data_IF_188772124585
#
_entry.id   IF_188772124585
#
_cell.length_a   1.000
_cell.length_b   1.000
_cell.length_c   1.000
_cell.angle_alpha   90.00
_cell.angle_beta   90.00
_cell.angle_gamma   90.00
#
_symmetry.space_group_name_H-M   'P 1'
#
loop_
_entity.id
_entity.type
_entity.pdbx_description
1 polymer ?
#
# COMPACT_ATOMS: atom_id res chain seq x y z
N UNK A 1 -70.44 29.02 -15.79
CA UNK A 1 -69.61 28.52 -17.17
C UNK A 1 -68.33 29.05 -16.89
N UNK A 2 -67.45 27.88 -17.04
CA UNK A 2 -67.02 27.02 -17.84
C UNK A 2 -65.84 28.28 -18.70
N UNK A 3 -64.31 27.87 -18.51
CA UNK A 3 -63.66 26.30 -18.34
C UNK A 3 -61.85 26.45 -17.86
N UNK A 4 -61.31 25.61 -17.41
CA UNK A 4 -60.03 25.41 -16.97
C UNK A 4 -59.27 25.04 -18.34
N UNK A 5 -57.83 25.12 -18.60
CA UNK A 5 -56.82 24.76 -19.43
C UNK A 5 -55.40 25.09 -18.85
N UNK A 6 -54.84 23.79 -17.58
CA UNK A 6 -54.29 23.45 -17.47
C UNK A 6 -52.66 23.11 -18.66
N UNK A 7 -51.43 23.50 -18.36
CA UNK A 7 -50.27 22.78 -18.56
C UNK A 7 -49.35 23.54 -19.57
N UNK A 8 -48.09 23.80 -19.06
CA UNK A 8 -47.26 22.95 -19.14
C UNK A 8 -45.81 23.48 -18.59
N UNK A 9 -44.81 22.65 -17.69
CA UNK A 9 -43.80 22.39 -16.96
C UNK A 9 -42.71 23.01 -17.74
N UNK A 10 -41.31 23.73 -17.64
CA UNK A 10 -40.27 22.96 -17.75
C UNK A 10 -39.35 23.46 -16.54
N UNK A 11 -38.41 22.65 -16.06
CA UNK A 11 -37.10 22.77 -15.28
C UNK A 11 -36.53 23.65 -15.91
N UNK A 12 -35.28 24.41 -15.35
CA UNK A 12 -34.35 24.61 -15.27
C UNK A 12 -33.13 24.89 -14.00
N UNK A 13 -33.15 23.62 -13.57
CA UNK A 13 -32.24 23.03 -12.64
C UNK A 13 -30.46 23.09 -12.89
N UNK A 14 -30.14 24.43 -13.10
CA UNK A 14 -28.44 24.36 -13.04
C UNK A 14 -27.47 23.60 -12.18
N UNK A 15 -27.40 22.59 -12.25
CA UNK A 15 -26.23 22.03 -11.40
C UNK A 15 -24.90 22.37 -12.08
N UNK A 16 -24.40 23.52 -11.22
CA UNK A 16 -22.65 24.06 -11.06
C UNK A 16 -21.79 22.40 -11.01
N UNK A 17 -21.61 22.14 -11.77
CA UNK A 17 -20.42 20.90 -11.72
C UNK A 17 -19.36 21.63 -11.48
N UNK A 18 -18.87 21.97 -10.11
CA UNK A 18 -17.26 21.71 -9.93
C UNK A 18 -16.55 20.79 -9.75
N UNK A 19 -15.54 20.65 -11.15
CA UNK A 19 -14.65 19.95 -10.80
C UNK A 19 -13.83 20.78 -10.18
N UNK A 20 -12.96 20.09 -9.65
CA UNK A 20 -11.69 20.09 -8.61
C UNK A 20 -10.62 19.43 -9.20
N UNK A 21 -9.90 20.03 -10.30
CA UNK A 21 -8.44 19.89 -10.56
C UNK A 21 -7.69 20.57 -9.56
N UNK A 22 -6.77 19.35 -8.77
CA UNK A 22 -5.97 19.96 -8.24
C UNK A 22 -5.00 21.15 -8.62
N UNK A 23 -4.73 22.32 -7.61
CA UNK A 23 -3.73 22.91 -7.05
C UNK A 23 -3.98 23.87 -6.00
N UNK A 24 -2.98 23.84 -4.60
CA UNK A 24 -2.48 24.81 -4.43
C UNK A 24 -3.59 25.27 -2.86
N UNK A 25 -2.87 24.93 -2.00
CA UNK A 25 -2.45 25.77 -0.59
C UNK A 25 -4.14 26.22 0.10
N UNK A 26 -4.45 25.66 1.14
CA UNK A 26 -5.13 26.23 2.70
C UNK A 26 -5.20 25.11 3.71
N UNK A 27 -5.51 25.45 4.62
CA UNK A 27 -5.74 24.59 5.73
C UNK A 27 -7.02 23.93 5.74
N UNK A 28 -7.16 22.37 6.34
CA UNK A 28 -8.35 22.18 7.01
C UNK A 28 -9.13 21.25 6.46
N UNK A 29 -8.90 19.61 6.75
CA UNK A 29 -10.02 18.94 6.30
C UNK A 29 -9.30 17.32 7.19
N UNK A 30 -9.42 17.66 8.76
CA UNK A 30 -9.34 16.43 9.65
C UNK A 30 -10.78 16.27 9.71
N UNK A 31 -11.09 15.21 9.35
CA UNK A 31 -12.75 13.86 9.10
C UNK A 31 -12.60 13.38 8.51
N UNK A 32 -12.70 11.87 9.35
CA UNK A 32 -13.25 10.45 8.70
C UNK A 32 -11.67 9.24 8.05
N UNK A 33 -10.86 9.77 8.30
CA UNK A 33 -9.77 8.84 7.97
C UNK A 33 -8.37 9.04 8.98
N UNK A 34 -8.60 9.52 10.07
CA UNK A 34 -7.22 9.95 11.15
C UNK A 34 -7.05 9.22 12.02
N UNK A 35 -7.72 8.68 12.34
CA UNK A 35 -7.06 7.35 13.66
C UNK A 35 -6.46 5.98 13.35
N UNK A 36 -6.54 5.90 11.83
CA UNK A 36 -5.78 4.10 11.78
C UNK A 36 -4.09 4.73 11.54
N UNK A 37 -3.80 6.22 11.19
CA UNK A 37 -2.10 6.41 11.15
C UNK A 37 -1.76 6.92 12.72
N UNK A 38 -2.53 6.68 14.05
CA UNK A 38 -2.46 7.37 14.66
C UNK A 38 -1.72 6.00 16.36
N UNK A 39 -0.74 5.81 17.07
CA UNK A 39 -0.52 5.52 17.80
C UNK A 39 -0.12 6.35 18.73
N UNK A 40 -0.24 5.76 20.82
CA UNK A 40 0.24 6.49 21.38
C UNK A 40 1.21 5.40 22.42
N UNK A 41 2.35 6.18 23.31
CA UNK A 41 3.16 5.11 23.78
C UNK A 41 3.54 6.11 25.11
N UNK A 42 3.54 5.75 26.17
CA UNK A 42 3.82 6.94 27.06
C UNK A 42 3.42 8.03 27.30
N UNK A 43 1.53 8.53 26.56
CA UNK A 43 1.18 9.44 26.27
C UNK A 43 1.98 10.44 25.14
N UNK A 44 3.05 10.14 24.68
CA UNK A 44 3.47 10.31 23.28
C UNK A 44 2.80 10.05 21.85
N UNK A 45 2.56 11.13 21.24
CA UNK A 45 1.30 10.23 19.87
C UNK A 45 2.80 10.08 18.62
N UNK A 46 2.43 8.85 17.94
CA UNK A 46 3.34 8.79 16.90
C UNK A 46 2.24 8.81 15.51
N UNK A 47 2.54 9.43 14.63
CA UNK A 47 2.04 9.07 13.13
C UNK A 47 2.55 8.69 11.94
N UNK A 48 1.53 7.38 11.35
CA UNK A 48 1.76 6.57 10.16
C UNK A 48 3.07 7.58 9.27
N UNK A 49 3.88 6.34 8.90
CA UNK A 49 4.64 7.33 7.95
C UNK A 49 4.78 6.51 6.74
N UNK A 50 4.03 6.82 5.55
CA UNK A 50 4.82 6.29 4.20
C UNK A 50 4.40 4.96 4.18
N UNK A 51 4.43 4.12 3.07
CA UNK A 51 4.54 2.84 2.57
C UNK A 51 5.84 2.46 2.51
N UNK A 52 6.19 1.12 3.64
CA UNK A 52 7.31 0.41 3.20
C UNK A 52 7.78 -0.62 2.08
N UNK A 53 9.01 -0.02 1.42
CA UNK A 53 9.49 -0.22 0.47
C UNK A 53 10.66 -1.75 0.80
N UNK A 54 11.51 -1.53 2.26
CA UNK A 54 12.36 -2.27 2.39
C UNK A 54 12.11 -2.27 4.32
N UNK A 55 11.61 -3.65 5.03
CA UNK A 55 11.25 -3.97 6.22
C UNK A 55 12.90 -3.25 7.09
N UNK A 56 12.96 -2.90 7.98
CA UNK A 56 13.86 -2.23 9.03
C UNK A 56 14.20 -2.94 9.58
N UNK A 57 15.33 -3.07 9.89
CA UNK A 57 15.30 -4.09 11.04
C UNK A 57 14.93 -3.73 12.40
N UNK A 58 14.92 -4.45 13.21
CA UNK A 58 14.37 -4.40 14.74
C UNK A 58 15.09 -4.96 15.59
N UNK A 59 15.70 -4.08 16.95
CA UNK A 59 16.21 -5.07 17.93
C UNK A 59 15.23 -6.22 18.83
N UNK A 60 14.26 -6.45 18.06
CA UNK A 60 13.38 -7.48 18.92
C UNK A 60 12.77 -7.24 20.53
N UNK A 61 12.93 -5.64 21.01
CA UNK A 61 12.21 -5.09 22.11
C UNK A 61 11.14 -4.62 21.67
N UNK A 62 9.99 -5.20 22.37
CA UNK A 62 8.71 -4.26 22.77
C UNK A 62 8.33 -2.86 23.31
N UNK A 63 7.33 -2.26 22.59
CA UNK A 63 6.71 -1.33 23.87
C UNK A 63 5.53 -1.34 23.44
N UNK A 64 4.54 -1.41 24.67
CA UNK A 64 3.08 -1.55 24.98
C UNK A 64 2.64 0.12 24.35
N UNK A 65 1.98 -0.40 23.38
CA UNK A 65 1.45 1.18 22.56
C UNK A 65 -0.43 1.21 22.71
N UNK A 66 -0.89 2.38 22.42
CA UNK A 66 -2.09 2.33 22.61
C UNK A 66 -3.09 2.57 20.93
N UNK A 67 -3.41 2.12 20.73
CA UNK A 67 -4.00 2.31 19.20
C UNK A 67 -5.71 3.33 19.47
N UNK A 68 -5.57 4.13 19.31
CA UNK A 68 -7.06 4.90 19.19
C UNK A 68 -8.16 3.77 18.81
N UNK A 69 -9.33 4.29 19.69
CA UNK A 69 -10.37 4.07 19.10
C UNK A 69 -10.33 4.56 17.47
N UNK A 70 -11.34 4.39 16.50
CA UNK A 70 -11.72 4.81 15.32
C UNK A 70 -12.96 5.16 15.36
N UNK A 71 -13.51 6.31 14.80
CA UNK A 71 -15.30 6.42 14.93
C UNK A 71 -15.22 6.40 12.80
N UNK A 72 -14.93 4.92 12.61
CA UNK A 72 -15.32 5.05 10.94
C UNK A 72 -16.29 5.11 10.69
N UNK A 73 -17.12 5.00 11.06
CA UNK A 73 -19.10 5.22 10.99
C UNK A 73 -20.08 5.93 10.64
N UNK A 74 -19.18 7.22 10.84
CA UNK A 74 -20.21 8.75 10.70
C UNK A 74 -21.19 8.71 11.78
N UNK A 75 -20.65 8.34 13.31
CA UNK A 75 -21.38 8.10 13.87
C UNK A 75 -22.75 7.43 14.56
N UNK A 76 -22.60 6.30 13.44
CA UNK A 76 -24.01 5.47 12.81
C UNK A 76 -23.52 4.16 14.46
N UNK A 77 -22.54 3.56 14.43
CA UNK A 77 -22.25 2.97 15.69
C UNK A 77 -21.31 3.19 16.58
N UNK A 78 -21.02 2.90 17.46
CA UNK A 78 -20.15 3.12 18.87
C UNK A 78 -18.86 2.88 18.02
N UNK A 79 -17.72 3.99 18.76
CA UNK A 79 -16.62 4.21 18.22
C UNK A 79 -15.67 2.68 18.86
N UNK A 80 -14.73 2.52 18.02
CA UNK A 80 -14.39 1.08 18.13
C UNK A 80 -13.48 1.22 19.52
N UNK A 81 -13.32 0.53 20.38
CA UNK A 81 -12.99 1.18 21.85
C UNK A 81 -10.76 0.67 21.23
N UNK A 82 -10.31 1.76 21.73
CA UNK A 82 -8.81 1.63 22.21
C UNK A 82 -8.20 0.33 22.53
N UNK A 83 -7.09 -0.19 21.37
CA UNK A 83 -6.62 -1.46 21.79
C UNK A 83 -5.44 -0.95 22.35
N UNK A 84 -4.50 -2.19 23.01
CA UNK A 84 -3.41 -2.29 23.49
C UNK A 84 -3.06 -2.84 22.23
N UNK A 85 -1.33 -2.45 21.41
CA UNK A 85 -0.43 -3.43 20.80
C UNK A 85 0.89 -3.29 20.82
N UNK A 86 1.50 -4.21 20.20
CA UNK A 86 2.95 -3.96 20.43
C UNK A 86 4.03 -3.33 19.49
N UNK A 87 4.03 -2.50 19.66
CA UNK A 87 4.99 -1.88 18.63
C UNK A 87 6.43 -2.12 18.75
N UNK A 88 7.40 -2.48 18.02
CA UNK A 88 8.86 -3.10 17.90
C UNK A 88 9.97 -1.91 18.16
N UNK A 89 10.75 -1.63 18.75
CA UNK A 89 11.82 -0.92 18.49
C UNK A 89 13.20 -1.29 17.28
N UNK A 90 12.93 0.05 16.51
CA UNK A 90 13.89 -0.11 15.54
C UNK A 90 15.18 -0.31 15.48
N UNK A 91 15.85 -0.94 14.97
CA UNK A 91 17.62 -0.99 15.02
C UNK A 91 18.17 0.16 15.24
N UNK A 92 18.00 1.07 13.95
CA UNK A 92 18.74 2.09 13.86
C UNK A 92 18.66 3.13 14.21
N UNK A 93 17.06 3.51 14.66
CA UNK A 93 16.38 4.87 15.02
C UNK A 93 15.73 4.62 16.44
N UNK A 94 15.90 5.43 17.64
CA UNK A 94 15.67 5.38 18.67
C UNK A 94 14.22 5.29 18.96
N UNK A 95 13.31 4.42 19.75
CA UNK A 95 11.53 4.63 20.38
C UNK A 95 11.49 5.94 20.60
N UNK A 96 11.93 6.97 20.45
CA UNK A 96 11.89 8.39 21.03
C UNK A 96 11.49 8.76 19.35
N UNK A 97 11.87 8.76 18.58
CA UNK A 97 11.73 9.25 17.22
C UNK A 97 10.55 8.29 16.51
N UNK A 98 11.19 6.98 16.29
CA UNK A 98 9.61 6.13 15.72
C UNK A 98 9.49 4.73 16.58
N UNK A 99 8.57 3.95 15.70
CA UNK A 99 8.30 2.53 16.53
C UNK A 99 8.04 1.68 15.11
N UNK A 100 8.09 0.60 15.04
CA UNK A 100 7.12 -0.51 14.21
C UNK A 100 6.08 -1.24 14.44
N UNK A 101 4.79 -0.81 13.69
CA UNK A 101 3.70 -1.89 14.11
C UNK A 101 3.58 -2.46 12.80
N UNK A 102 2.63 -3.51 13.08
CA UNK A 102 2.54 -3.98 12.40
C UNK A 102 2.77 -3.94 10.50
N UNK A 103 4.41 -4.08 10.85
CA UNK A 103 4.56 -3.64 9.29
C UNK A 103 4.88 -1.97 8.50
N UNK A 104 4.47 -1.37 9.64
CA UNK A 104 4.03 -0.05 8.89
C UNK A 104 5.19 1.27 10.27
N UNK A 105 5.74 1.98 9.67
CA UNK A 105 6.46 2.56 10.12
C UNK A 105 5.36 3.80 11.29
N UNK A 106 5.65 4.13 12.12
CA UNK A 106 5.08 5.28 12.97
C UNK A 106 6.06 5.92 13.85
N UNK A 107 6.17 7.51 13.40
CA UNK A 107 6.85 8.65 13.78
C UNK A 107 6.05 9.32 14.74
N UNK A 108 6.96 9.60 15.81
CA UNK A 108 6.56 10.61 17.20
C UNK A 108 6.36 12.23 16.33
N UNK A 109 5.07 12.30 16.43
CA UNK A 109 4.81 13.91 16.25
C UNK A 109 5.56 14.65 16.88
N UNK A 110 5.86 15.61 15.83
CA UNK A 110 7.58 16.52 15.98
C UNK A 110 8.93 16.30 15.57
N UNK A 111 9.03 15.31 15.12
CA UNK A 111 10.35 14.46 14.94
C UNK A 111 9.76 13.94 13.75
N UNK A 112 11.76 14.04 13.24
CA UNK A 112 11.77 13.16 11.80
C UNK A 112 12.90 12.67 11.92
N UNK A 113 12.34 11.58 10.96
CA UNK A 113 13.24 10.62 10.50
C UNK A 113 14.32 10.60 10.37
N UNK A 114 15.67 9.81 10.48
CA UNK A 114 17.17 10.39 10.46
C UNK A 114 17.17 10.24 8.80
N UNK A 115 17.83 10.48 7.63
CA UNK A 115 18.04 10.71 6.89
C UNK A 115 18.36 9.58 6.09
N UNK A 116 19.25 8.29 6.65
CA UNK A 116 19.31 7.07 6.55
C UNK A 116 18.36 5.83 6.38
N UNK A 117 16.67 6.55 7.42
CA UNK A 117 15.40 5.40 7.22
C UNK A 117 14.94 5.95 5.61
N UNK A 118 14.91 6.92 5.15
CA UNK A 118 14.56 7.38 3.67
C UNK A 118 14.41 5.71 2.81
N UNK A 119 15.54 4.99 2.69
CA UNK A 119 15.87 3.66 2.00
C UNK A 119 14.32 2.75 2.38
N UNK A 120 14.06 2.60 3.49
CA UNK A 120 12.91 2.55 3.73
C UNK A 120 11.86 2.50 3.18
N UNK A 121 11.76 3.79 2.21
CA UNK A 121 10.35 3.78 1.45
C UNK A 121 10.60 4.35 0.21
N UNK A 122 11.95 4.07 -0.59
CA UNK A 122 12.24 4.12 -1.29
C UNK A 122 12.23 2.83 -2.05
N UNK A 123 11.99 2.58 -3.62
CA UNK A 123 11.39 1.80 -4.60
C UNK A 123 13.43 1.22 -4.58
N UNK A 124 13.32 -0.49 -4.24
CA UNK A 124 14.67 -0.64 -4.81
C UNK A 124 15.01 -0.71 -6.52
N UNK A 125 16.39 -0.06 -6.59
CA UNK A 125 16.84 -0.69 -7.76
C UNK A 125 17.19 -1.74 -8.67
N UNK A 126 16.97 -1.93 -9.95
CA UNK A 126 17.59 -3.43 -10.27
C UNK A 126 18.70 -2.82 -10.64
N UNK A 127 19.65 -3.87 -9.77
CA UNK A 127 20.84 -3.94 -9.82
C UNK A 127 22.17 -5.31 -9.85
N UNK A 128 21.49 -5.74 -11.05
CA UNK A 128 22.44 -7.35 -10.97
C UNK A 128 22.77 -7.40 -12.67
N UNK A 129 23.45 -8.00 -12.55
CA UNK A 129 23.98 -8.80 -13.91
C UNK A 129 22.96 -10.11 -14.32
N UNK A 130 23.03 -10.62 -15.61
CA UNK A 130 21.65 -11.56 -15.97
C UNK A 130 20.42 -12.13 -15.50
N UNK A 131 20.16 -13.18 -15.30
CA UNK A 131 18.79 -13.47 -14.42
C UNK A 131 18.45 -14.18 -13.45
N UNK A 132 17.74 -12.98 -12.11
CA UNK A 132 17.92 -14.05 -10.84
C UNK A 132 16.31 -14.32 -10.95
N UNK A 133 16.69 -15.68 -9.95
CA UNK A 133 15.09 -15.99 -9.41
C UNK A 133 14.80 -15.32 -8.00
N UNK A 134 13.77 -14.62 -7.65
CA UNK A 134 13.19 -14.03 -6.84
C UNK A 134 11.57 -15.11 -6.23
N UNK A 135 11.39 -15.22 -4.74
CA UNK A 135 10.31 -15.37 -4.21
C UNK A 135 9.77 -14.93 -2.85
N UNK A 136 8.45 -14.66 -3.15
CA UNK A 136 7.93 -13.85 -2.36
C UNK A 136 6.32 -13.57 -2.38
N UNK A 137 5.95 -12.68 -1.00
CA UNK A 137 4.42 -12.69 -1.39
C UNK A 137 3.98 -11.93 -2.13
N UNK A 138 2.70 -11.92 -2.99
CA UNK A 138 2.10 -11.17 -4.03
C UNK A 138 1.14 -10.68 -3.75
N UNK A 139 1.56 -9.31 -3.40
CA UNK A 139 0.82 -7.99 -2.86
C UNK A 139 -0.44 -6.80 -3.84
N UNK A 140 0.08 -7.33 -4.89
CA UNK A 140 -0.62 -6.69 -6.18
C UNK A 140 -0.15 -6.92 -7.22
N UNK A 141 -1.13 -6.29 -8.20
CA UNK A 141 -1.49 -6.31 -10.11
C UNK A 141 -1.65 -4.83 -10.00
N UNK A 142 -1.25 -3.96 -10.93
CA UNK A 142 -1.59 -2.69 -11.65
C UNK A 142 -1.05 -3.27 -12.89
N UNK A 143 -2.16 -2.70 -13.83
CA UNK A 143 -1.90 -2.84 -15.48
C UNK A 143 -2.79 -1.25 -16.10
N UNK A 144 -2.66 -1.29 -17.73
CA UNK A 144 -3.38 -0.41 -18.11
C UNK A 144 -4.51 -0.90 -18.18
N UNK A 145 -4.88 -2.64 -18.27
CA UNK A 145 -6.16 -3.16 -18.60
C UNK A 145 -7.31 -2.59 -17.50
N UNK A 146 -8.24 -2.65 -17.59
CA UNK A 146 -9.39 -3.01 -16.36
C UNK A 146 -9.67 -4.33 -16.73
N UNK A 147 -9.21 -4.77 -15.81
CA UNK A 147 -10.11 -6.12 -15.30
C UNK A 147 -11.60 -6.31 -15.34
N UNK A 148 -11.96 -7.34 -15.88
CA UNK A 148 -13.34 -7.60 -16.14
C UNK A 148 -14.12 -8.50 -15.37
N UNK A 149 -12.95 -9.37 -14.62
CA UNK A 149 -13.05 -10.21 -13.56
C UNK A 149 -12.33 -10.49 -12.77
N UNK A 150 -12.43 -11.19 -11.51
CA UNK A 150 -11.19 -11.66 -11.03
C UNK A 150 -9.94 -12.66 -11.79
N UNK A 151 -9.00 -11.94 -11.75
CA UNK A 151 -7.60 -13.12 -12.35
C UNK A 151 -7.80 -12.28 -13.79
N UNK A 152 -8.25 -11.49 -14.19
CA UNK A 152 -8.05 -11.10 -15.94
C UNK A 152 -7.70 -9.94 -15.84
N UNK A 153 -5.93 -10.97 -15.60
CA UNK A 153 -4.21 -9.97 -15.64
C UNK A 153 -4.19 -10.38 -17.19
N UNK A 154 -3.75 -9.38 -17.59
CA UNK A 154 -3.10 -9.64 -19.42
C UNK A 154 -1.49 -8.30 -19.73
N UNK A 155 -0.99 -9.22 -20.15
CA UNK A 155 0.16 -8.25 -20.50
C UNK A 155 0.22 -7.13 -21.03
N UNK A 156 0.95 -5.90 -20.99
CA UNK A 156 1.65 -5.82 -19.98
C UNK A 156 0.86 -5.31 -18.73
N UNK A 157 1.50 -5.67 -17.58
CA UNK A 157 1.13 -5.20 -15.79
C UNK A 157 2.72 -5.54 -15.17
N UNK A 158 2.02 -4.67 -13.70
CA UNK A 158 3.36 -5.08 -12.96
C UNK A 158 2.89 -5.53 -11.83
N UNK A 159 3.55 -6.24 -11.09
CA UNK A 159 3.22 -7.13 -10.06
C UNK A 159 4.01 -6.41 -8.30
N UNK A 160 3.18 -6.53 -7.40
CA UNK A 160 3.95 -6.14 -6.25
C UNK A 160 4.22 -7.55 -5.24
N UNK A 161 5.70 -7.70 -5.32
CA UNK A 161 6.18 -8.51 -4.77
C UNK A 161 6.99 -8.16 -3.45
N UNK A 162 6.36 -9.10 -2.17
CA UNK A 162 7.15 -8.68 -0.78
C UNK A 162 8.20 -10.04 -1.23
N UNK A 163 9.96 -9.67 -1.41
CA UNK A 163 10.59 -10.92 -1.48
C UNK A 163 11.27 -11.35 0.39
N UNK A 164 11.05 -12.51 -0.41
CA UNK A 164 11.21 -13.48 1.10
C UNK A 164 12.23 -14.15 1.02
N UNK A 165 12.42 -14.94 -0.37
CA UNK A 165 13.86 -15.53 -1.15
C UNK A 165 14.32 -15.00 -2.12
N UNK A 166 15.41 -15.31 -2.75
CA UNK A 166 16.35 -14.67 -3.66
C UNK A 166 17.52 -14.25 -3.32
N UNK A 167 17.99 -13.32 -4.03
CA UNK A 167 19.30 -12.82 -4.36
C UNK A 167 19.37 -11.56 -2.60
N UNK A 168 20.19 -11.99 -1.94
CA UNK A 168 20.53 -11.60 -0.71
C UNK A 168 19.94 -9.79 -0.35
N UNK A 169 20.43 -9.06 -1.74
CA UNK A 169 20.37 -7.67 -1.91
C UNK A 169 18.51 -6.97 -1.93
N UNK A 170 17.71 -7.77 -1.96
CA UNK A 170 16.57 -7.59 -2.13
C UNK A 170 15.41 -8.58 -1.14
N UNK A 171 16.26 -9.61 -0.34
CA UNK A 171 15.45 -9.96 0.37
C UNK A 171 14.69 -8.71 1.61
N UNK A 172 13.40 -9.01 2.11
CA UNK A 172 13.02 -8.27 2.66
C UNK A 172 12.51 -6.55 2.24
N UNK A 173 12.32 -6.59 0.48
CA UNK A 173 11.90 -5.26 -0.59
C UNK A 173 10.58 -5.85 -0.56
N UNK A 174 10.00 -4.80 -1.09
CA UNK A 174 8.62 -4.75 -1.74
C UNK A 174 9.47 -4.56 -3.04
N UNK A 175 9.28 -5.41 -4.39
CA UNK A 175 9.63 -4.80 -5.46
C UNK A 175 8.26 -5.23 -6.55
N UNK A 176 9.05 -4.08 -7.28
CA UNK A 176 7.90 -3.76 -8.56
C UNK A 176 8.37 -4.35 -9.97
N UNK A 177 7.74 -5.91 -10.66
CA UNK A 177 8.29 -6.75 -11.49
C UNK A 177 7.36 -6.06 -12.52
N UNK A 178 8.03 -5.53 -13.68
CA UNK A 178 7.43 -5.42 -15.13
C UNK A 178 7.03 -7.01 -15.71
N UNK A 179 6.16 -7.59 -15.69
CA UNK A 179 5.16 -8.36 -17.13
C UNK A 179 5.29 -8.07 -18.48
N UNK A 180 5.57 -8.85 -18.82
CA UNK A 180 5.63 -8.38 -20.59
C UNK A 180 5.04 -9.49 -21.34
N UNK A 181 4.90 -9.33 -22.51
CA UNK A 181 4.10 -10.31 -23.42
C UNK A 181 5.16 -11.31 -23.54
N UNK A 182 6.56 -11.06 -23.01
CA UNK A 182 7.43 -11.83 -23.74
C UNK A 182 7.81 -12.92 -22.52
N UNK A 183 7.18 -12.96 -21.39
CA UNK A 183 7.48 -13.50 -19.68
C UNK A 183 6.48 -14.97 -20.39
N UNK A 184 7.49 -15.67 -19.67
CA UNK A 184 6.84 -17.00 -20.10
C UNK A 184 7.65 -18.11 -19.12
N UNK A 185 6.92 -18.90 -17.96
CA UNK A 185 5.59 -18.76 -18.23
C UNK A 185 5.11 -16.99 -17.31
N UNK A 186 3.86 -16.94 -17.68
CA UNK A 186 3.16 -15.81 -17.28
C UNK A 186 1.95 -16.46 -16.00
N UNK A 187 1.86 -15.64 -15.41
CA UNK A 187 0.46 -16.09 -14.08
C UNK A 187 -0.84 -15.99 -14.74
N UNK A 188 -1.35 -17.19 -15.10
CA UNK A 188 -3.06 -17.47 -15.64
C UNK A 188 -4.03 -16.79 -14.85
N UNK A 189 -5.51 -16.93 -14.92
CA UNK A 189 -6.49 -16.26 -13.91
C UNK A 189 -6.35 -17.55 -13.04
N UNK A 190 -5.97 -18.81 -13.16
CA UNK A 190 -5.97 -19.55 -12.29
C UNK A 190 -4.60 -19.60 -10.86
N UNK A 191 -3.57 -19.67 -11.28
CA UNK A 191 -2.84 -19.20 -10.54
C UNK A 191 -3.33 -17.49 -9.35
N UNK A 192 -4.21 -16.78 -10.61
CA UNK A 192 -4.34 -15.50 -9.82
C UNK A 192 -5.49 -15.53 -8.78
N UNK A 193 -6.52 -16.55 -8.77
CA UNK A 193 -7.59 -16.88 -8.08
C UNK A 193 -6.59 -17.83 -7.04
N UNK A 194 -5.68 -18.98 -6.76
CA UNK A 194 -4.84 -19.78 -5.96
C UNK A 194 -4.33 -18.56 -4.40
N UNK A 195 -3.65 -17.84 -5.49
CA UNK A 195 -2.75 -16.48 -4.74
C UNK A 195 -3.19 -15.75 -4.14
N UNK A 196 -4.93 -14.88 -4.40
CA UNK A 196 -5.37 -14.13 -4.14
C UNK A 196 -5.98 -14.71 -3.05
N UNK A 197 -6.64 -15.82 -2.72
CA UNK A 197 -7.62 -16.58 -1.61
C UNK A 197 -6.33 -16.68 -0.67
N UNK A 198 -6.06 -17.39 -1.01
CA UNK A 198 -4.70 -17.75 0.21
C UNK A 198 -3.38 -17.02 0.67
N UNK A 199 -3.11 -15.61 -0.04
CA UNK A 199 -2.01 -15.43 0.17
C UNK A 199 -0.79 -15.79 -0.57
N UNK A 200 -1.14 -15.97 -1.31
CA UNK A 200 0.39 -17.43 -2.00
C UNK A 200 1.26 -16.23 -2.79
N UNK A 201 2.71 -17.29 -2.53
CA UNK A 201 3.92 -17.10 -2.90
C UNK A 201 3.89 -16.40 -4.55
N UNK A 202 4.55 -16.05 -4.98
CA UNK A 202 5.29 -16.03 -6.40
C UNK A 202 6.83 -16.18 -6.37
N UNK A 203 7.06 -17.29 -7.87
CA UNK A 203 8.74 -17.39 -8.21
C UNK A 203 8.35 -16.46 -9.23
N UNK A 204 9.56 -15.43 -9.43
CA UNK A 204 9.62 -14.65 -10.53
C UNK A 204 11.43 -14.86 -10.85
N UNK A 205 11.64 -15.50 -12.33
CA UNK A 205 13.13 -14.75 -12.87
C UNK A 205 12.38 -13.86 -13.21
N UNK A 206 13.78 -12.87 -12.67
CA UNK A 206 13.97 -11.55 -13.25
C UNK A 206 15.22 -10.93 -14.13
N UNK A 207 15.15 -10.09 -14.61
CA UNK A 207 16.80 -8.88 -15.54
C UNK A 207 16.47 -7.87 -14.97
N UNK A 208 17.61 -7.36 -15.22
CA UNK A 208 17.53 -5.59 -15.32
C UNK A 208 17.27 -5.27 -16.49
N UNK A 209 16.35 -4.28 -16.86
CA UNK A 209 16.19 -3.29 -17.94
C UNK A 209 16.50 -1.74 -17.55
N UNK A 210 17.75 -1.34 -17.34
CA UNK A 210 17.97 0.30 -17.05
C UNK A 210 17.95 -0.41 -15.32
N UNK A 211 16.95 0.43 -14.57
CA UNK A 211 16.84 0.33 -13.43
C UNK A 211 15.42 -0.45 -12.63
N UNK A 212 14.60 -0.85 -13.65
CA UNK A 212 13.54 -1.71 -13.66
C UNK A 212 13.68 -3.44 -14.00
N UNK A 213 13.10 -3.84 -12.93
CA UNK A 213 12.97 -5.62 -12.82
C UNK A 213 12.25 -5.77 -13.80
N UNK A 214 12.58 -6.76 -14.80
CA UNK A 214 11.32 -6.99 -16.00
C UNK A 214 11.45 -8.46 -15.81
N UNK A 215 9.93 -9.45 -15.35
CA UNK A 215 10.09 -10.57 -15.07
C UNK A 215 10.39 -11.53 -16.52
N UNK A 216 10.74 -12.53 -16.61
CA UNK A 216 11.00 -14.00 -17.82
C UNK A 216 10.32 -14.51 -17.64
N UNK A 217 10.29 -15.14 -16.38
CA UNK A 217 8.98 -15.92 -16.04
C UNK A 217 8.20 -15.53 -14.67
N UNK A 218 6.81 -15.69 -14.60
CA UNK A 218 6.27 -15.73 -13.15
C UNK A 218 5.56 -16.94 -12.96
N UNK A 219 5.45 -17.57 -11.64
CA UNK A 219 4.56 -18.61 -11.51
C UNK A 219 4.44 -18.08 -10.31
N UNK A 220 2.90 -19.09 -9.75
CA UNK A 220 2.65 -19.17 -8.55
C UNK A 220 3.00 -20.37 -8.10
N UNK A 221 4.07 -19.63 -6.31
CA UNK A 221 4.29 -21.02 -5.54
C UNK A 221 3.47 -21.15 -4.20
N UNK A 222 2.93 -22.02 -4.51
CA UNK A 222 2.11 -22.89 -3.48
C UNK A 222 2.76 -23.45 -2.22
#
# INVERSE_FOLDING_TARGET
MRSSRLAVALLAGGVLLAGCTGTGGGEGGGGEASCAAVLEIDGRTYLGHGDLRREPAVTGRNLEALVPGCDDTGGQDDPEPARTARAQELADVPAAVAVLLDGSVYVREGEDLPPAARAWFDSPTCEHAGVVELTGAWLGVTGPHEAQFDGDIRPPYRIEVAVTAGQAAYLGTTLRLQVTAATDPLLGPDDVRETLWTGGEVSARVRCDGDRFVATAVRSAG
#
